data_IF_359000164002
#
_entry.id   IF_359000164002
#
_cell.length_a   1.000
_cell.length_b   1.000
_cell.length_c   1.000
_cell.angle_alpha   90.00
_cell.angle_beta   90.00
_cell.angle_gamma   90.00
#
_symmetry.space_group_name_H-M   'P 1'
#
loop_
_entity.id
_entity.type
_entity.pdbx_description
1 polymer ?
#
# COMPACT_ATOMS: atom_id res chain seq x y z
N UNK A 1 32.60 -54.20 47.18
CA UNK A 1 32.28 -54.16 45.69
C UNK A 1 30.58 -54.67 45.88
N UNK A 2 29.55 -53.75 45.41
CA UNK A 2 29.51 -52.91 44.44
C UNK A 2 27.91 -52.24 44.77
N UNK A 3 27.92 -50.55 45.00
CA UNK A 3 27.09 -49.53 44.89
C UNK A 3 27.25 -49.27 43.36
N UNK A 4 26.31 -49.23 42.57
CA UNK A 4 26.21 -48.85 40.94
C UNK A 4 24.88 -48.31 41.09
N UNK A 5 24.92 -47.04 40.92
CA UNK A 5 23.98 -46.39 40.36
C UNK A 5 23.28 -46.32 39.29
N UNK A 6 22.10 -45.96 39.42
CA UNK A 6 20.72 -45.76 38.53
C UNK A 6 19.82 -44.25 38.94
N UNK A 7 21.01 -42.73 37.98
CA UNK A 7 19.71 -41.78 37.62
C UNK A 7 19.48 -42.04 36.16
N UNK A 8 18.26 -41.84 36.29
CA UNK A 8 17.23 -41.92 34.97
C UNK A 8 17.08 -40.05 34.96
N UNK A 9 17.26 -39.28 33.84
CA UNK A 9 17.85 -38.44 33.05
C UNK A 9 16.45 -38.19 32.38
N UNK A 10 15.47 -37.57 32.51
CA UNK A 10 14.50 -37.25 32.16
C UNK A 10 14.77 -35.87 31.06
N UNK A 11 15.21 -35.86 30.38
CA UNK A 11 15.37 -34.10 29.36
C UNK A 11 14.00 -34.28 28.94
N UNK A 12 12.80 -33.20 29.14
CA UNK A 12 11.48 -32.32 29.09
C UNK A 12 12.22 -31.15 28.05
N UNK A 13 12.31 -31.76 26.56
CA UNK A 13 12.59 -29.96 25.90
C UNK A 13 11.29 -29.57 25.84
N UNK A 14 11.71 -28.54 25.80
CA UNK A 14 10.22 -27.36 25.87
C UNK A 14 10.77 -26.91 24.66
N UNK A 15 10.24 -27.12 23.68
CA UNK A 15 10.14 -26.41 22.13
C UNK A 15 9.50 -24.89 22.67
N UNK A 16 10.27 -23.82 22.77
CA UNK A 16 9.44 -22.28 22.91
C UNK A 16 9.02 -22.36 21.20
N UNK A 17 7.94 -21.94 20.90
CA UNK A 17 7.43 -21.87 19.58
C UNK A 17 7.48 -20.09 19.49
N UNK A 18 8.74 -19.70 19.01
CA UNK A 18 8.93 -18.34 19.31
C UNK A 18 8.24 -18.07 17.26
N UNK A 19 6.52 -17.36 17.78
CA UNK A 19 5.81 -16.72 16.88
C UNK A 19 6.63 -15.92 16.84
N UNK A 20 7.13 -15.10 15.36
CA UNK A 20 7.55 -14.22 14.98
C UNK A 20 6.03 -13.42 14.76
N UNK A 21 6.00 -12.09 15.52
CA UNK A 21 4.76 -11.84 15.16
C UNK A 21 5.34 -10.97 13.97
N UNK A 22 5.17 -11.23 12.66
CA UNK A 22 5.09 -10.52 10.97
C UNK A 22 4.27 -9.59 11.02
N UNK A 23 4.09 -8.08 10.67
CA UNK A 23 4.15 -7.03 10.28
C UNK A 23 2.59 -7.77 9.29
N UNK A 24 1.53 -7.02 9.29
CA UNK A 24 0.53 -7.44 8.18
C UNK A 24 1.01 -6.39 7.73
N UNK A 25 1.29 -7.14 5.70
CA UNK A 25 1.07 -5.97 4.88
C UNK A 25 -0.30 -5.72 4.69
N UNK A 26 -0.68 -4.28 4.47
CA UNK A 26 -1.93 -4.00 4.41
C UNK A 26 -1.85 -4.00 2.78
N UNK A 27 -1.03 -3.24 1.90
CA UNK A 27 -1.25 -2.88 1.05
C UNK A 27 0.05 -2.92 0.27
N UNK A 28 0.22 -3.19 -0.66
CA UNK A 28 1.61 -3.02 -1.61
C UNK A 28 1.48 -2.71 -3.38
N UNK A 29 2.09 -2.11 -3.34
CA UNK A 29 2.12 -2.04 -4.93
C UNK A 29 3.67 -1.66 -5.53
N UNK A 30 3.94 -1.11 -6.77
CA UNK A 30 5.52 -0.41 -7.39
C UNK A 30 4.81 0.76 -7.83
N UNK A 31 5.74 1.58 -8.06
CA UNK A 31 5.57 3.18 -8.53
C UNK A 31 6.99 2.90 -9.59
N UNK A 32 6.90 3.85 -10.81
CA UNK A 32 7.50 4.55 -11.29
C UNK A 32 8.09 5.85 -10.69
N UNK A 33 9.52 6.32 -10.80
CA UNK A 33 9.60 6.86 -10.00
C UNK A 33 11.22 7.61 -10.84
N UNK A 34 11.57 9.07 -10.52
CA UNK A 34 12.70 9.01 -11.83
C UNK A 34 14.03 8.26 -11.84
N UNK A 35 15.13 8.85 -12.88
CA UNK A 35 16.12 8.16 -12.91
C UNK A 35 16.25 6.78 -12.81
N UNK A 36 15.10 6.41 -13.76
CA UNK A 36 15.43 4.64 -14.46
C UNK A 36 14.35 3.85 -13.06
N UNK A 37 14.03 4.57 -11.91
CA UNK A 37 13.60 3.15 -11.40
C UNK A 37 12.42 3.12 -10.91
N UNK A 38 12.82 2.38 -10.12
CA UNK A 38 11.38 1.49 -9.49
C UNK A 38 10.89 2.12 -7.79
N UNK A 39 10.25 2.39 -7.38
CA UNK A 39 10.18 2.65 -6.17
C UNK A 39 9.39 1.44 -5.19
N UNK A 40 9.06 0.54 -4.34
CA UNK A 40 8.33 -0.63 -4.44
C UNK A 40 7.98 -0.22 -2.72
N UNK A 41 6.79 -0.09 -2.76
CA UNK A 41 6.05 0.61 -1.26
C UNK A 41 5.36 -0.58 -0.90
N UNK A 42 5.26 -0.91 0.57
CA UNK A 42 4.30 -1.47 1.45
C UNK A 42 3.85 -0.63 2.50
N UNK A 43 2.57 -0.70 2.81
CA UNK A 43 1.97 -0.42 4.38
C UNK A 43 1.37 -1.29 5.16
N UNK A 44 2.05 -1.23 6.24
CA UNK A 44 1.89 -2.05 7.77
C UNK A 44 1.34 -1.46 8.53
N UNK A 45 0.59 -2.34 9.43
CA UNK A 45 -0.09 -2.12 10.95
C UNK A 45 0.95 -2.05 11.86
N UNK A 46 1.90 -2.02 11.60
CA UNK A 46 2.70 -1.98 12.90
C UNK A 46 4.10 -0.93 12.18
N UNK A 47 5.43 -0.84 13.50
CA UNK A 47 6.63 -0.22 13.23
C UNK A 47 7.86 -0.56 12.39
N UNK A 48 7.30 -2.12 11.94
CA UNK A 48 8.35 -3.20 11.04
C UNK A 48 8.25 -2.63 9.68
N UNK A 49 9.34 -2.74 9.03
CA UNK A 49 9.41 -3.33 7.98
C UNK A 49 9.53 -4.20 7.10
N UNK A 50 8.79 -5.15 5.85
CA UNK A 50 8.64 -6.45 6.08
C UNK A 50 10.20 -6.22 5.13
N UNK A 51 11.13 -7.67 4.83
CA UNK A 51 11.89 -8.04 4.44
C UNK A 51 11.27 -7.55 2.48
N UNK A 52 12.27 -7.46 1.52
CA UNK A 52 11.90 -7.79 -0.01
C UNK A 52 12.94 -8.68 -0.80
N UNK A 53 12.82 -8.95 -1.67
CA UNK A 53 13.63 -9.92 -2.14
C UNK A 53 13.58 -9.64 -3.61
N UNK A 54 14.77 -9.16 -4.25
CA UNK A 54 14.74 -9.18 -5.17
C UNK A 54 16.26 -9.65 -6.24
N UNK A 55 15.73 -10.45 -7.35
CA UNK A 55 16.08 -11.53 -7.92
C UNK A 55 16.81 -12.63 -7.10
N UNK A 56 15.93 -12.79 -6.21
CA UNK A 56 16.02 -13.69 -5.01
C UNK A 56 17.35 -13.36 -4.05
N UNK A 57 17.66 -12.28 -3.76
CA UNK A 57 18.61 -11.55 -3.07
C UNK A 57 17.80 -11.02 -2.08
N UNK A 58 17.83 -11.41 -0.70
CA UNK A 58 17.14 -10.73 0.58
C UNK A 58 17.33 -9.05 0.55
N UNK A 59 16.65 -7.93 0.63
CA UNK A 59 16.65 -7.01 0.61
C UNK A 59 16.21 -6.33 1.88
N UNK A 60 16.72 -5.30 2.92
CA UNK A 60 15.94 -4.60 3.78
C UNK A 60 14.82 -3.57 3.25
N UNK A 61 13.27 -3.10 3.28
CA UNK A 61 12.97 -2.08 3.25
C UNK A 61 12.75 -1.34 4.16
N UNK A 62 13.42 -0.08 3.82
CA UNK A 62 13.25 1.18 4.90
C UNK A 62 12.17 1.97 5.26
N UNK A 63 12.01 2.07 6.32
CA UNK A 63 10.82 3.33 7.34
C UNK A 63 10.65 4.67 6.50
N UNK A 64 10.16 4.56 5.12
CA UNK A 64 9.76 5.80 4.13
C UNK A 64 8.71 6.82 6.02
N UNK A 65 8.11 6.56 6.31
CA UNK A 65 7.12 7.08 7.03
C UNK A 65 6.50 6.76 8.44
N UNK A 66 5.79 6.86 9.43
CA UNK A 66 5.16 6.18 10.25
C UNK A 66 4.08 7.21 10.97
N UNK A 67 3.23 6.51 10.95
CA UNK A 67 2.02 7.55 11.89
C UNK A 67 1.82 5.91 13.00
N UNK A 68 2.09 6.81 14.19
CA UNK A 68 1.69 6.32 15.63
C UNK A 68 1.53 7.61 16.69
N UNK A 69 -0.43 7.10 16.83
CA UNK A 69 -0.80 7.44 17.71
C UNK A 69 -1.44 6.95 18.59
N UNK A 70 -1.00 6.20 19.09
CA UNK A 70 -0.85 5.28 20.50
C UNK A 70 -1.87 3.81 19.64
N UNK A 71 -3.35 4.02 19.76
CA UNK A 71 -3.69 2.80 19.13
C UNK A 71 -3.74 2.26 17.91
N UNK A 72 -2.86 3.47 17.29
CA UNK A 72 -3.07 3.16 15.33
C UNK A 72 -1.61 3.12 15.27
N UNK A 73 -0.89 2.30 14.77
CA UNK A 73 0.29 2.55 13.83
C UNK A 73 0.01 1.98 12.81
N UNK A 74 0.93 2.51 11.83
CA UNK A 74 0.73 2.89 10.58
C UNK A 74 2.25 3.18 10.22
N UNK A 75 2.87 2.01 9.10
CA UNK A 75 4.36 2.20 8.34
C UNK A 75 4.13 2.07 7.10
N UNK A 76 4.69 3.36 6.13
CA UNK A 76 5.31 3.31 4.97
C UNK A 76 6.21 2.82 4.49
N UNK A 77 6.92 1.51 3.80
CA UNK A 77 8.07 0.82 4.02
C UNK A 77 8.42 1.19 2.16
N UNK A 78 9.32 1.60 1.99
CA UNK A 78 9.90 1.30 0.65
C UNK A 78 11.41 0.60 0.49
N UNK A 79 11.74 0.47 -1.05
CA UNK A 79 12.57 0.36 -1.44
C UNK A 79 12.81 0.58 -2.96
N UNK A 80 14.02 1.02 -3.49
CA UNK A 80 14.24 1.62 -4.41
C UNK A 80 15.50 1.17 -5.05
N UNK A 81 14.80 0.32 -6.33
CA UNK A 81 15.52 -0.82 -7.21
C UNK A 81 15.81 0.13 -8.83
N UNK A 82 16.33 -0.74 -10.15
CA UNK A 82 16.40 -0.34 -10.71
C UNK A 82 15.23 -1.27 -11.52
N UNK A 83 14.93 -0.48 -12.72
CA UNK A 83 14.11 -0.63 -13.25
C UNK A 83 14.46 -2.07 -14.28
N UNK A 84 15.50 -2.38 -14.59
CA UNK A 84 16.28 -4.13 -15.08
C UNK A 84 16.21 -5.17 -14.30
N UNK A 85 15.75 -5.11 -13.17
CA UNK A 85 15.27 -6.25 -12.12
C UNK A 85 13.94 -6.92 -13.14
N UNK A 86 14.21 -8.34 -12.42
CA UNK A 86 13.46 -9.24 -13.17
C UNK A 86 12.35 -9.77 -12.41
N UNK A 87 12.91 -9.69 -10.85
CA UNK A 87 11.64 -10.47 -10.01
C UNK A 87 11.73 -9.55 -8.81
N UNK A 88 10.82 -9.06 -8.01
CA UNK A 88 10.73 -9.06 -6.81
C UNK A 88 9.36 -9.45 -6.36
N UNK A 89 9.25 -9.80 -4.88
CA UNK A 89 8.37 -9.52 -4.04
C UNK A 89 8.55 -9.07 -2.47
N UNK A 90 7.73 -9.02 -1.68
CA UNK A 90 7.34 -8.27 -0.50
C UNK A 90 7.19 -9.08 0.69
N UNK A 91 8.42 -10.14 1.11
CA UNK A 91 7.89 -11.62 1.98
C UNK A 91 7.28 -12.66 0.29
N UNK A 92 6.33 -13.14 0.90
CA UNK A 92 5.74 -13.89 -0.12
C UNK A 92 4.81 -13.39 -1.24
N UNK A 93 4.27 -12.43 -1.37
CA UNK A 93 3.77 -11.05 -2.32
C UNK A 93 4.67 -10.73 -3.50
N UNK A 94 4.38 -10.94 -4.43
CA UNK A 94 4.85 -10.69 -5.99
C UNK A 94 4.48 -9.42 -6.16
N UNK A 95 5.39 -8.64 -6.65
CA UNK A 95 5.31 -6.81 -6.94
C UNK A 95 5.48 -7.36 -8.39
N UNK A 96 4.45 -6.21 -9.30
CA UNK A 96 4.73 -6.34 -10.47
C UNK A 96 5.94 -5.43 -10.55
N UNK A 97 6.81 -5.42 -11.92
CA UNK A 97 7.63 -4.93 -12.77
C UNK A 97 7.64 -4.30 -13.48
N UNK A 98 8.25 -3.19 -13.80
CA UNK A 98 8.12 -2.49 -15.19
C UNK A 98 8.82 -2.94 -16.23
N UNK A 99 7.96 -3.70 -17.42
CA UNK A 99 8.82 -4.53 -18.62
C UNK A 99 9.46 -3.35 -19.36
N UNK A 100 10.83 -3.88 -20.26
CA UNK A 100 11.54 -3.18 -20.31
C UNK A 100 10.79 -2.67 -22.02
N UNK A 101 9.62 -3.04 -22.69
CA UNK A 101 9.15 -2.05 -23.20
C UNK A 101 7.55 -1.96 -22.59
N UNK A 102 6.84 -0.76 -22.95
CA UNK A 102 6.00 -1.19 -22.71
C UNK A 102 4.54 -0.70 -23.84
N UNK A 103 3.74 -1.38 -23.85
CA UNK A 103 3.40 -1.72 -25.16
C UNK A 103 1.94 -1.06 -24.70
N UNK A 104 1.12 -1.41 -23.47
CA UNK A 104 0.26 -1.15 -23.11
C UNK A 104 -0.29 0.03 -21.64
N UNK A 105 -1.02 1.19 -22.17
CA UNK A 105 -0.80 2.24 -20.73
C UNK A 105 -2.36 2.10 -20.54
N UNK A 106 -3.03 1.76 -19.51
CA UNK A 106 -4.32 2.48 -18.86
C UNK A 106 -4.08 4.37 -18.15
N UNK A 107 -4.99 4.94 -18.24
CA UNK A 107 -5.33 6.23 -18.26
C UNK A 107 -6.24 5.82 -16.86
N UNK A 108 -6.11 6.35 -15.58
CA UNK A 108 -7.52 6.63 -14.71
C UNK A 108 -7.30 8.18 -14.13
N UNK A 109 -8.12 8.75 -13.36
CA UNK A 109 -7.63 10.39 -12.70
C UNK A 109 -9.40 9.88 -12.41
N UNK A 110 -9.30 11.60 -11.33
CA UNK A 110 -10.50 11.98 -10.94
C UNK A 110 -11.26 10.95 -9.98
N UNK A 111 -10.53 9.92 -9.17
CA UNK A 111 -11.13 8.78 -9.04
C UNK A 111 -12.16 8.54 -7.13
N UNK A 112 -11.60 9.87 -6.69
CA UNK A 112 -12.45 9.97 -5.08
C UNK A 112 -13.65 9.83 -5.09
N UNK A 113 -14.21 9.51 -3.66
CA UNK A 113 -15.36 9.80 -3.61
C UNK A 113 -15.95 10.87 -3.03
N UNK A 114 -16.74 11.37 -4.11
CA UNK A 114 -16.79 13.28 -3.44
C UNK A 114 -18.16 13.27 -1.73
N UNK A 115 -17.64 13.81 -1.30
CA UNK A 115 -18.37 13.77 0.42
C UNK A 115 -17.83 15.79 0.55
N UNK A 116 -18.37 16.34 0.19
CA UNK A 116 -18.26 18.04 0.56
C UNK A 116 -19.64 18.45 1.57
N UNK A 117 -19.37 19.54 2.03
CA UNK A 117 -20.90 20.33 2.29
C UNK A 117 -22.01 20.42 1.34
N UNK A 118 -22.07 21.04 0.38
CA UNK A 118 -22.69 20.71 -0.95
C UNK A 118 -23.30 19.73 -1.75
N UNK A 119 -22.34 18.67 -2.00
CA UNK A 119 -22.27 17.51 -2.83
C UNK A 119 -21.83 16.23 -1.22
N UNK A 120 -22.75 15.21 -1.74
CA UNK A 120 -22.79 14.26 -1.19
C UNK A 120 -22.75 12.52 -1.84
N UNK A 121 -22.04 12.11 -2.31
CA UNK A 121 -22.08 11.27 -3.75
C UNK A 121 -22.24 10.06 -2.73
N UNK A 122 -22.87 8.46 -2.92
CA UNK A 122 -23.46 7.65 -2.15
C UNK A 122 -21.94 6.59 -2.16
N UNK A 123 -21.12 6.63 -1.63
CA UNK A 123 -19.73 6.18 -1.63
C UNK A 123 -20.03 4.27 -1.44
N UNK A 124 -20.80 4.27 -0.71
CA UNK A 124 -20.66 2.87 -0.70
C UNK A 124 -21.95 2.03 -1.71
N UNK A 125 -22.52 2.50 -3.02
CA UNK A 125 -23.14 2.02 -3.57
C UNK A 125 -21.62 2.26 -5.38
N UNK A 126 -21.54 0.45 -5.79
CA UNK A 126 -20.91 0.86 -6.77
C UNK A 126 -21.67 1.19 -7.90
N UNK A 127 -22.50 1.44 -8.58
CA UNK A 127 -23.04 2.27 -9.13
C UNK A 127 -23.14 3.82 -8.94
N UNK A 128 -23.02 4.59 -8.06
CA UNK A 128 -22.90 5.72 -7.78
C UNK A 128 -21.11 5.97 -7.80
N UNK A 129 -20.12 4.98 -7.45
CA UNK A 129 -18.88 5.35 -7.22
C UNK A 129 -17.99 3.86 -7.54
N UNK A 130 -17.94 4.00 -8.82
CA UNK A 130 -17.50 2.43 -9.41
C UNK A 130 -16.26 2.01 -9.36
N UNK A 131 -15.23 3.25 -8.57
CA UNK A 131 -13.76 2.97 -8.86
C UNK A 131 -13.00 1.54 -8.70
N UNK A 132 -13.38 0.33 -8.22
CA UNK A 132 -13.44 -0.95 -8.00
C UNK A 132 -14.23 -1.63 -8.77
N UNK A 133 -14.50 -1.38 -9.43
CA UNK A 133 -15.34 -2.06 -11.22
C UNK A 133 -14.54 -0.98 -12.28
N UNK A 134 -14.10 -0.49 -12.13
CA UNK A 134 -13.47 0.22 -13.06
C UNK A 134 -11.96 -0.51 -13.39
N UNK A 135 -11.46 -0.08 -12.17
CA UNK A 135 -9.78 -0.39 -11.43
C UNK A 135 -10.11 -2.38 -12.54
N UNK A 136 -10.90 -2.93 -11.47
CA UNK A 136 -10.97 -4.55 -11.97
C UNK A 136 -11.46 -4.59 -13.40
N UNK A 137 -11.90 -3.66 -14.02
CA UNK A 137 -12.30 -3.84 -15.88
C UNK A 137 -10.87 -3.39 -16.14
N UNK A 138 -9.84 -2.60 -15.89
CA UNK A 138 -8.35 -2.09 -16.45
C UNK A 138 -7.92 -3.09 -15.87
N UNK A 139 -7.63 -4.02 -15.07
CA UNK A 139 -6.97 -5.12 -14.77
C UNK A 139 -7.27 -6.35 -15.98
N UNK A 140 -8.47 -6.87 -16.41
CA UNK A 140 -8.43 -7.86 -17.62
C UNK A 140 -8.28 -7.40 -18.47
N UNK A 141 -7.52 -5.88 -18.75
CA UNK A 141 -6.67 -5.71 -20.08
C UNK A 141 -5.31 -5.77 -19.76
N UNK A 142 -4.75 -6.16 -19.07
CA UNK A 142 -3.32 -6.37 -18.56
C UNK A 142 -2.41 -5.29 -18.84
N UNK A 143 -2.25 -4.08 -18.29
CA UNK A 143 -2.17 -2.97 -18.99
C UNK A 143 -0.09 -3.47 -18.26
N UNK A 144 0.38 -2.77 -19.27
CA UNK A 144 2.14 -3.01 -18.76
C UNK A 144 2.65 -1.70 -17.77
N UNK A 145 1.90 -0.57 -17.67
CA UNK A 145 1.71 0.47 -16.87
C UNK A 145 0.39 1.30 -16.93
N UNK A 146 -0.29 1.40 -15.43
CA UNK A 146 -1.11 2.56 -14.72
C UNK A 146 -0.48 3.95 -14.83
N UNK A 147 -1.11 4.62 -15.44
CA UNK A 147 -1.10 5.81 -15.11
C UNK A 147 -2.42 6.66 -14.37
N UNK A 148 -1.82 7.19 -13.20
CA UNK A 148 -3.00 7.64 -12.66
C UNK A 148 -2.46 9.32 -12.20
N UNK A 149 -3.54 9.98 -13.11
CA UNK A 149 -3.73 11.36 -13.72
C UNK A 149 -3.63 12.34 -12.22
N UNK A 150 -3.74 11.81 -10.81
CA UNK A 150 -4.34 13.10 -10.11
C UNK A 150 -5.57 12.40 -9.55
N UNK A 151 -6.07 13.59 -7.68
CA UNK A 151 -7.49 13.76 -7.21
C UNK A 151 -8.01 12.54 -7.27
N UNK A 152 -7.50 11.61 -6.08
CA UNK A 152 -7.33 10.31 -5.67
C UNK A 152 -8.11 10.86 -4.77
N UNK A 153 -8.30 11.81 -3.63
CA UNK A 153 -9.36 12.12 -2.41
C UNK A 153 -10.28 12.88 -2.16
N UNK A 154 -11.46 12.97 -2.07
CA UNK A 154 -12.35 13.38 -1.80
C UNK A 154 -13.70 13.43 -0.84
N UNK A 155 -13.73 12.71 0.29
CA UNK A 155 -14.14 13.02 1.54
C UNK A 155 -13.85 14.02 2.50
N UNK A 156 -14.22 14.87 1.94
CA UNK A 156 -13.91 15.99 2.89
C UNK A 156 -14.55 16.66 4.42
N UNK A 157 -15.50 16.03 4.09
CA UNK A 157 -16.87 16.56 5.26
C UNK A 157 -17.31 14.86 5.44
N UNK A 158 -18.03 15.14 6.95
CA UNK A 158 -18.96 14.23 7.35
C UNK A 158 -20.04 14.01 6.78
N UNK A 159 -20.40 12.63 6.49
CA UNK A 159 -21.61 12.25 5.29
C UNK A 159 -22.93 12.42 6.50
N UNK A 160 -23.95 13.01 5.75
CA UNK A 160 -25.48 12.86 6.66
C UNK A 160 -26.15 11.68 6.59
N UNK A 161 -25.78 10.79 5.74
CA UNK A 161 -26.41 9.53 5.85
C UNK A 161 -25.74 8.31 5.47
N UNK A 162 -24.71 7.94 6.72
CA UNK A 162 -23.62 6.94 6.91
C UNK A 162 -23.76 5.79 6.55
N UNK A 163 -25.20 5.36 5.77
CA UNK A 163 -25.10 4.28 5.19
C UNK A 163 -25.36 4.36 3.43
N UNK A 164 -25.30 5.34 3.24
CA UNK A 164 -25.20 5.79 1.64
C UNK A 164 -23.72 6.01 1.46
N UNK A 165 -23.09 7.10 2.16
CA UNK A 165 -21.23 7.54 2.30
C UNK A 165 -20.56 7.06 3.20
N UNK A 166 -21.00 6.24 4.09
CA UNK A 166 -20.32 5.48 4.75
C UNK A 166 -19.70 6.85 6.14
N UNK A 167 -18.69 6.58 7.59
CA UNK A 167 -18.42 7.40 8.30
C UNK A 167 -17.23 8.24 8.34
N UNK A 168 -16.32 7.40 7.53
CA UNK A 168 -15.06 7.97 6.95
C UNK A 168 -14.59 9.23 6.29
N UNK A 169 -14.40 10.05 6.56
CA UNK A 169 -14.02 11.90 6.07
C UNK A 169 -12.59 12.68 6.75
N UNK A 170 -12.14 13.56 6.24
CA UNK A 170 -11.34 14.42 6.52
C UNK A 170 -10.13 13.54 5.44
N UNK A 171 -9.21 14.36 6.51
CA UNK A 171 -7.35 14.22 5.46
C UNK A 171 -6.55 12.94 6.19
N UNK A 172 -7.27 12.10 6.60
CA UNK A 172 -6.76 10.82 7.13
C UNK A 172 -6.44 9.76 6.39
N UNK A 173 -5.40 8.62 6.85
CA UNK A 173 -5.12 7.45 6.27
C UNK A 173 -6.51 6.85 6.00
N UNK A 174 -7.21 6.70 6.91
CA UNK A 174 -8.66 5.90 6.54
C UNK A 174 -9.34 6.30 5.40
N UNK A 175 -9.02 7.83 4.86
CA UNK A 175 -9.35 7.97 3.55
C UNK A 175 -8.97 7.54 2.47
N UNK A 176 -7.49 7.75 2.70
CA UNK A 176 -6.26 7.30 1.67
C UNK A 176 -7.07 5.91 1.38
N UNK A 177 -6.90 5.02 2.54
CA UNK A 177 -7.42 3.59 2.28
C UNK A 177 -8.97 3.28 1.68
N UNK A 178 -9.85 4.04 1.89
CA UNK A 178 -11.32 3.95 1.21
C UNK A 178 -11.13 4.58 0.16
N UNK A 179 -10.35 5.64 -0.35
CA UNK A 179 -10.82 6.15 -1.74
C UNK A 179 -9.66 5.53 -2.78
N UNK A 180 -8.53 5.08 -2.39
CA UNK A 180 -7.64 4.36 -3.14
C UNK A 180 -6.99 2.99 -3.24
N UNK A 181 -6.31 2.80 -1.91
CA UNK A 181 -5.64 2.05 -1.77
C UNK A 181 -6.75 0.16 -1.59
N UNK A 182 -8.02 0.53 -1.05
CA UNK A 182 -8.88 -0.67 -1.05
C UNK A 182 -9.50 -0.84 -2.28
N UNK A 183 -9.98 -0.06 -3.07
CA UNK A 183 -10.19 -0.15 -4.21
C UNK A 183 -9.16 -0.68 -5.02
N UNK A 184 -7.73 -0.27 -5.10
CA UNK A 184 -6.93 -0.68 -6.13
C UNK A 184 -6.14 -1.50 -5.30
N UNK A 185 -6.15 -2.71 -4.56
CA UNK A 185 -5.59 -3.16 -3.87
C UNK A 185 -5.13 -4.64 -4.89
N UNK A 186 -6.55 -5.28 -5.87
CA UNK A 186 -6.47 -6.43 -6.67
C UNK A 186 -5.14 -5.97 -7.45
N UNK A 187 -5.67 -4.98 -8.28
CA UNK A 187 -4.66 -4.36 -9.52
C UNK A 187 -3.49 -3.80 -9.20
N UNK A 188 -3.27 -3.28 -7.42
CA UNK A 188 -1.74 -2.95 -7.40
C UNK A 188 -0.62 -3.61 -7.78
N UNK A 189 -1.42 -5.41 -7.41
CA UNK A 189 -0.26 -6.64 -7.42
C UNK A 189 0.08 -7.19 -8.84
N UNK A 190 -0.85 -6.19 -9.92
CA UNK A 190 -1.01 -6.54 -11.61
C UNK A 190 0.14 -5.75 -12.29
N UNK A 191 0.03 -4.81 -12.14
CA UNK A 191 0.47 -3.71 -13.35
C UNK A 191 1.53 -2.67 -12.05
N UNK A 192 2.35 -2.21 -12.43
CA UNK A 192 3.09 -1.07 -11.68
C UNK A 192 2.26 0.22 -11.94
N UNK A 193 2.58 1.37 -11.40
CA UNK A 193 1.59 2.73 -11.36
C UNK A 193 2.86 3.92 -11.57
N UNK A 194 2.00 4.92 -12.55
CA UNK A 194 3.08 5.94 -12.20
C UNK A 194 1.70 7.34 -11.56
N UNK A 195 2.06 7.71 -10.66
CA UNK A 195 1.17 8.51 -9.70
C UNK A 195 1.86 9.96 -10.45
N UNK A 196 0.33 10.93 -10.93
CA UNK A 196 0.30 12.52 -11.00
C UNK A 196 -0.24 13.26 -9.65
N UNK A 197 0.53 14.19 -9.45
CA UNK A 197 -0.77 14.67 -8.32
C UNK A 197 -1.88 15.67 -8.86
N UNK A 198 -2.70 15.21 -7.97
CA UNK A 198 -3.82 16.71 -8.60
C UNK A 198 -3.95 17.28 -7.36
N UNK A 199 -4.97 18.89 -8.24
CA UNK A 199 -5.23 19.86 -7.13
C UNK A 199 -5.83 19.37 -5.68
N UNK A 200 -6.84 18.20 -5.64
CA UNK A 200 -7.13 17.36 -4.27
C UNK A 200 -6.03 17.23 -3.46
N UNK A 201 -4.38 16.87 -3.75
CA UNK A 201 -3.53 16.67 -3.00
C UNK A 201 -2.84 17.74 -2.75
N UNK A 202 -3.05 19.33 -2.85
CA UNK A 202 -2.59 20.00 -2.83
C UNK A 202 -2.03 20.53 -1.39
N UNK A 203 -1.22 21.54 -1.12
CA UNK A 203 -0.57 21.79 0.39
C UNK A 203 -1.79 22.27 1.41
N UNK A 204 -3.36 22.64 0.38
CA UNK A 204 -4.30 23.02 1.64
C UNK A 204 -5.53 21.83 1.61
N UNK A 205 -5.33 20.42 1.12
CA UNK A 205 -5.89 19.84 1.20
C UNK A 205 -4.91 18.44 1.71
N UNK A 206 -5.14 17.23 0.90
CA UNK A 206 -4.73 15.72 1.08
C UNK A 206 -3.29 16.09 0.76
N UNK A 207 -2.53 16.94 1.04
CA UNK A 207 -1.28 17.03 0.80
C UNK A 207 -0.38 15.74 1.54
N UNK A 208 -0.39 15.35 3.13
CA UNK A 208 0.27 14.97 4.09
C UNK A 208 0.25 13.30 3.11
N UNK A 209 -1.49 12.70 2.95
CA UNK A 209 -1.03 11.19 2.22
C UNK A 209 -0.44 11.45 0.72
N UNK A 210 -0.38 12.36 0.15
CA UNK A 210 0.32 12.17 -1.08
C UNK A 210 1.85 11.95 -0.83
N UNK A 211 2.42 13.15 0.29
CA UNK A 211 3.66 12.84 0.00
C UNK A 211 4.11 11.90 0.92
N UNK A 212 3.67 11.47 1.87
CA UNK A 212 3.72 9.62 2.34
C UNK A 212 3.36 8.61 1.63
N UNK A 213 2.55 8.24 0.93
CA UNK A 213 2.05 7.23 -0.19
C UNK A 213 2.63 7.15 -1.39
N UNK A 214 2.32 8.55 -2.19
CA UNK A 214 2.56 8.55 -3.90
C UNK A 214 3.43 9.25 -4.38
N UNK A 215 4.06 10.28 -3.46
CA UNK A 215 5.60 11.20 -4.09
C UNK A 215 6.57 10.36 -4.80
N UNK A 216 6.77 10.67 -5.74
CA UNK A 216 7.59 10.12 -6.72
C UNK A 216 9.33 10.45 -5.98
N UNK A 217 9.60 11.22 -5.10
CA UNK A 217 10.90 11.43 -4.45
C UNK A 217 10.65 10.82 -3.23
N UNK A 218 12.13 11.84 -2.91
CA UNK A 218 12.19 10.98 -1.25
C UNK A 218 11.05 11.89 0.09
N UNK A 219 11.00 10.69 0.75
CA UNK A 219 10.21 11.41 1.92
C UNK A 219 10.80 12.36 2.46
N UNK A 220 10.37 13.93 2.18
CA UNK A 220 10.40 14.75 3.31
C UNK A 220 9.37 15.50 4.31
N UNK A 221 9.01 15.21 5.32
CA UNK A 221 7.99 15.61 6.14
C UNK A 221 8.34 16.98 6.76
N UNK A 222 7.85 17.89 6.06
CA UNK A 222 7.44 19.50 6.30
C UNK A 222 6.51 19.89 7.35
#
# INVERSE_FOLDING_TARGET
>A
MNIANIFIFLALSLITSFHFVHAQILYTWSQVIPENKLSIRAITDNDMCPIAYVDGKEIETLNRSSINNGNHNETVCELTVQTSVKNISIEDLQVPILPEKVNKIAFIGDTGCRINMLFQQECNSVDSWPLKKNLDSIALHKPDLIIHVGDYHYRQTKCRNTKKCGDIYGYNKEVWYADWFEPAKDISTQSPFLFVRGNHESCNRAYEGWFRYLDSYPFSPK
#
